data_IF_481147537599
#
_entry.id   IF_481147537599
#
_cell.length_a   1.000
_cell.length_b   1.000
_cell.length_c   1.000
_cell.angle_alpha   90.00
_cell.angle_beta   90.00
_cell.angle_gamma   90.00
#
_symmetry.space_group_name_H-M   'P 1'
#
loop_
_entity.id
_entity.type
_entity.pdbx_description
1 polymer ?
#
# COMPACT_ATOMS: atom_id res chain seq x y z
N UNK A 1 -14.80 12.40 1.88
CA UNK A 1 -15.02 10.69 1.83
C UNK A 1 -15.19 10.37 2.98
N UNK A 2 -15.80 9.23 3.06
CA UNK A 2 -16.72 8.58 3.70
C UNK A 2 -15.59 7.37 4.16
N UNK A 3 -14.67 7.83 4.78
CA UNK A 3 -14.06 6.71 5.82
C UNK A 3 -14.67 5.52 6.51
N UNK A 4 -14.25 4.32 6.29
CA UNK A 4 -15.30 3.48 6.85
C UNK A 4 -14.80 3.65 8.34
N UNK A 5 -15.65 2.94 8.90
CA UNK A 5 -15.60 3.00 10.66
C UNK A 5 -14.96 1.56 11.21
N UNK A 6 -14.58 0.94 10.47
CA UNK A 6 -13.97 -0.35 10.62
C UNK A 6 -12.79 -0.37 11.30
N UNK A 7 -12.29 -0.61 12.00
CA UNK A 7 -10.47 -1.15 12.76
C UNK A 7 -10.40 -1.82 12.11
N UNK A 8 -8.95 -2.05 11.69
CA UNK A 8 -8.33 -3.06 11.27
C UNK A 8 -7.10 -3.42 11.71
N UNK A 9 -6.81 -4.65 12.24
CA UNK A 9 -5.55 -4.51 13.22
C UNK A 9 -4.99 -5.94 12.60
N UNK A 10 -3.66 -6.13 12.18
CA UNK A 10 -2.66 -7.36 11.67
C UNK A 10 -2.53 -7.94 12.74
N UNK A 11 -2.77 -9.35 12.65
CA UNK A 11 -2.28 -10.36 13.74
C UNK A 11 -0.76 -10.90 13.17
N UNK A 12 -0.02 -10.14 13.33
CA UNK A 12 1.58 -11.25 12.20
C UNK A 12 2.26 -12.26 12.36
N UNK A 13 1.73 -13.28 13.94
CA UNK A 13 1.72 -14.60 14.35
C UNK A 13 0.82 -15.53 13.48
N UNK A 14 1.55 -16.79 13.47
CA UNK A 14 1.36 -18.14 12.37
C UNK A 14 0.38 -18.43 13.76
N UNK A 15 -0.88 -18.95 12.31
CA UNK A 15 -1.35 -18.55 11.15
C UNK A 15 -1.84 -17.13 11.34
N UNK A 16 -1.41 -16.36 11.18
CA UNK A 16 -1.68 -15.04 10.64
C UNK A 16 -2.98 -14.35 10.13
N UNK A 17 -3.48 -13.51 11.00
CA UNK A 17 -5.03 -12.64 9.90
C UNK A 17 -4.65 -11.39 10.90
N UNK A 18 -6.09 -11.14 10.10
CA UNK A 18 -6.80 -9.67 10.27
C UNK A 18 -7.93 -9.81 10.92
N UNK A 19 -8.07 -8.55 11.36
CA UNK A 19 -9.25 -8.37 12.81
C UNK A 19 -9.77 -7.36 12.27
N UNK A 20 -10.81 -6.88 12.11
CA UNK A 20 -11.80 -5.92 11.87
C UNK A 20 -12.45 -5.85 13.00
N UNK A 21 -12.69 -4.75 13.35
CA UNK A 21 -13.73 -3.98 14.59
C UNK A 21 -14.44 -2.82 14.52
N UNK A 22 -15.41 -2.48 14.37
CA UNK A 22 -16.44 -1.44 14.25
C UNK A 22 -17.42 -1.18 15.41
N UNK A 23 -16.95 -0.42 16.11
CA UNK A 23 -17.56 0.03 17.22
C UNK A 23 -18.84 0.84 17.62
N UNK A 24 -19.51 0.91 15.88
CA UNK A 24 -20.42 2.06 15.49
C UNK A 24 -19.77 3.37 16.32
N UNK A 25 -18.90 3.68 16.85
CA UNK A 25 -18.80 5.14 17.63
C UNK A 25 -19.54 5.14 18.73
N UNK A 26 -19.52 3.98 19.38
CA UNK A 26 -20.51 3.86 20.72
C UNK A 26 -19.67 3.33 21.88
N UNK A 27 -18.31 4.25 22.55
CA UNK A 27 -17.47 3.31 23.21
C UNK A 27 -18.16 2.46 24.28
N UNK A 28 -19.16 3.04 25.09
CA UNK A 28 -19.71 2.04 26.21
C UNK A 28 -20.93 1.19 25.82
N UNK A 29 -20.88 1.09 24.99
CA UNK A 29 -22.05 -0.31 24.24
C UNK A 29 -21.48 -1.28 23.60
N UNK A 30 -21.34 -2.09 24.00
CA UNK A 30 -21.07 -3.52 23.76
C UNK A 30 -21.65 -4.35 22.71
N UNK A 31 -22.70 -4.18 22.93
CA UNK A 31 -24.08 -5.02 22.40
C UNK A 31 -24.04 -4.64 20.49
N UNK A 32 -23.72 -3.32 20.18
CA UNK A 32 -23.70 -2.77 19.24
C UNK A 32 -22.44 -3.20 18.14
N UNK A 33 -21.76 -3.89 18.80
CA UNK A 33 -20.11 -3.73 18.61
C UNK A 33 -19.95 -4.75 17.49
N UNK A 34 -19.11 -4.96 16.07
CA UNK A 34 -19.31 -5.95 15.18
C UNK A 34 -17.52 -6.21 14.98
N UNK A 35 -17.58 -7.44 15.25
CA UNK A 35 -16.16 -8.34 14.82
C UNK A 35 -15.50 -9.12 13.93
N UNK A 36 -15.32 -9.02 13.35
CA UNK A 36 -14.94 -10.24 12.16
C UNK A 36 -12.82 -11.12 12.19
N UNK A 37 -12.75 -11.96 12.52
CA UNK A 37 -11.51 -12.49 12.15
C UNK A 37 -11.21 -12.90 10.95
N UNK A 38 -10.42 -12.77 9.78
CA UNK A 38 -10.26 -13.01 8.77
C UNK A 38 -9.00 -13.60 8.51
N UNK A 39 -8.64 -14.99 8.30
CA UNK A 39 -7.27 -16.41 7.83
C UNK A 39 -7.63 -16.02 6.69
N UNK A 40 -8.66 -16.13 5.72
CA UNK A 40 -8.38 -15.69 4.61
C UNK A 40 -9.22 -15.13 3.45
N UNK A 41 -8.87 -14.70 2.42
CA UNK A 41 -10.12 -13.68 1.82
C UNK A 41 -10.20 -14.96 0.26
N UNK A 42 -11.47 -14.44 -0.13
CA UNK A 42 -11.88 -14.06 -1.03
C UNK A 42 -11.97 -13.48 -2.48
N UNK A 43 -11.07 -13.65 -3.32
CA UNK A 43 -10.21 -12.85 -4.33
C UNK A 43 -11.27 -12.34 -5.59
N UNK A 44 -11.44 -11.40 -6.31
CA UNK A 44 -12.41 -11.08 -7.41
C UNK A 44 -12.50 -11.98 -8.64
N UNK A 45 -12.07 -13.54 -8.31
CA UNK A 45 -11.87 -14.19 -9.82
C UNK A 45 -12.43 -15.48 -8.74
N UNK A 46 -13.38 -15.40 -7.44
CA UNK A 46 -13.97 -15.99 -6.85
C UNK A 46 -12.68 -17.32 -6.15
N UNK A 47 -11.43 -17.00 -6.05
CA UNK A 47 -10.51 -17.94 -5.58
C UNK A 47 -10.22 -17.76 -4.11
N UNK A 48 -10.33 -18.64 -3.21
CA UNK A 48 -9.38 -18.77 -1.98
C UNK A 48 -8.13 -18.03 -1.84
N UNK A 49 -7.88 -16.77 -0.99
CA UNK A 49 -6.18 -16.57 -1.20
C UNK A 49 -5.80 -16.34 0.45
N UNK A 50 -5.12 -17.57 1.00
CA UNK A 50 -4.50 -17.71 2.12
C UNK A 50 -3.25 -17.48 2.10
N UNK A 51 -2.58 -16.25 2.88
CA UNK A 51 -1.12 -16.60 2.60
C UNK A 51 -0.95 -17.03 4.17
N UNK A 52 0.07 -17.08 4.33
CA UNK A 52 0.45 -17.97 5.45
C UNK A 52 0.92 -16.78 6.72
N UNK A 53 1.47 -15.71 6.69
CA UNK A 53 0.96 -14.39 7.50
C UNK A 53 0.40 -13.42 7.01
N UNK A 54 -0.04 -12.19 7.48
CA UNK A 54 0.01 -10.98 7.48
C UNK A 54 1.09 -9.66 7.85
N UNK A 55 1.89 -9.19 7.41
CA UNK A 55 2.76 -8.24 7.76
C UNK A 55 2.20 -6.37 8.07
N UNK A 56 1.64 -5.80 7.25
CA UNK A 56 1.28 -4.74 7.61
C UNK A 56 0.02 -4.02 6.89
N UNK A 57 -0.83 -2.91 7.05
CA UNK A 57 -1.95 -2.22 6.72
C UNK A 57 -1.81 -0.99 6.28
N UNK A 58 -2.27 -0.54 5.39
CA UNK A 58 -2.56 1.11 5.19
C UNK A 58 -3.53 1.25 4.43
N UNK A 59 -4.10 2.36 4.74
CA UNK A 59 -5.10 3.45 4.22
C UNK A 59 -4.80 4.16 3.25
N UNK A 60 -5.03 4.16 1.84
CA UNK A 60 -4.93 4.93 0.80
C UNK A 60 -6.09 6.42 0.64
N UNK A 61 -5.43 6.98 -0.13
CA UNK A 61 -6.29 8.43 -0.12
C UNK A 61 -7.43 8.03 -0.71
N UNK A 62 -7.43 7.36 -0.96
CA UNK A 62 -9.39 6.60 -1.77
C UNK A 62 -9.89 5.71 -0.54
N UNK A 63 -9.65 5.57 0.54
CA UNK A 63 -9.88 4.85 1.72
C UNK A 63 -9.96 3.66 1.03
N UNK A 64 -9.20 3.06 0.27
CA UNK A 64 -8.91 1.56 0.34
C UNK A 64 -8.35 1.21 1.30
N UNK A 65 -8.27 -0.27 1.77
CA UNK A 65 -7.10 -0.81 2.44
C UNK A 65 -5.65 -2.05 1.81
N UNK A 66 -4.46 -1.20 1.84
CA UNK A 66 -3.83 -2.33 1.39
C UNK A 66 -3.30 -2.60 2.64
N UNK A 67 -2.74 -4.63 2.48
CA UNK A 67 -2.62 -5.36 3.35
C UNK A 67 -1.49 -6.33 3.01
N UNK A 68 -0.02 -5.95 3.22
CA UNK A 68 0.92 -6.67 2.99
C UNK A 68 0.70 -8.02 3.64
N UNK A 69 1.36 -8.93 2.33
CA UNK A 69 1.39 -10.63 2.92
C UNK A 69 2.23 -11.37 2.29
N UNK A 70 2.51 -12.40 3.26
CA UNK A 70 3.70 -13.45 2.26
C UNK A 70 3.96 -13.79 0.79
N UNK A 71 2.85 -13.28 0.41
CA UNK A 71 2.38 -13.91 -0.92
C UNK A 71 1.52 -12.47 -1.92
N UNK A 72 2.35 -11.28 -1.80
CA UNK A 72 2.21 -10.07 -2.61
C UNK A 72 0.99 -9.63 -1.39
N UNK A 73 0.84 -8.02 -2.19
CA UNK A 73 -0.41 -7.55 -1.73
C UNK A 73 -1.49 -7.83 -1.73
N UNK A 74 -2.59 -7.18 -0.68
CA UNK A 74 -4.32 -7.75 -1.32
C UNK A 74 -4.56 -6.01 -1.17
N UNK A 75 -5.81 -6.22 -1.80
CA UNK A 75 -6.54 -4.27 -1.56
C UNK A 75 -8.37 -4.57 -1.19
N UNK A 76 -8.56 -3.92 -0.56
CA UNK A 76 -10.00 -3.75 -0.03
C UNK A 76 -10.36 -2.77 -0.55
N UNK A 77 -11.04 -2.88 -1.88
CA UNK A 77 -11.48 -1.85 -2.10
C UNK A 77 -13.07 -1.21 -1.52
N UNK A 78 -13.65 -1.71 -0.65
CA UNK A 78 -15.04 -1.65 -0.11
C UNK A 78 -15.16 -1.70 1.41
N UNK A 79 -14.22 -1.41 1.66
CA UNK A 79 -13.69 -1.81 3.63
C UNK A 79 -15.04 -1.82 4.51
N UNK A 80 -15.99 -1.04 3.91
CA UNK A 80 -17.35 -0.99 4.72
C UNK A 80 -18.22 -2.36 4.75
N UNK A 81 -17.71 -3.22 3.62
CA UNK A 81 -18.41 -4.23 2.94
C UNK A 81 -18.02 -5.60 4.41
N UNK A 82 -17.00 -5.35 4.68
CA UNK A 82 -16.03 -6.48 5.57
C UNK A 82 -17.01 -7.48 6.84
N UNK A 83 -17.98 -6.65 7.21
CA UNK A 83 -18.98 -8.07 7.86
C UNK A 83 -20.05 -8.43 7.06
N UNK A 84 -19.94 -7.92 5.52
CA UNK A 84 -21.17 -9.03 4.51
C UNK A 84 -20.40 -10.44 4.04
N UNK A 85 -21.14 -11.26 3.89
CA UNK A 85 -20.93 -12.50 3.07
C UNK A 85 -20.25 -12.20 1.71
N UNK A 86 -20.82 -11.13 1.10
CA UNK A 86 -20.10 -10.52 0.06
C UNK A 86 -18.99 -10.36 -0.21
N UNK A 87 -18.50 -10.05 1.03
CA UNK A 87 -17.17 -9.33 1.27
C UNK A 87 -15.75 -10.39 0.32
N UNK A 88 -15.19 -9.63 0.06
CA UNK A 88 -13.94 -9.85 -1.16
C UNK A 88 -13.07 -8.81 -1.08
N UNK A 89 -11.56 -9.59 -1.27
CA UNK A 89 -10.19 -8.83 -1.44
C UNK A 89 -10.42 -8.71 -3.16
N UNK A 90 -9.37 -7.56 -3.37
CA UNK A 90 -8.93 -7.71 -5.17
C UNK A 90 -7.39 -7.89 -4.83
N UNK A 91 -6.95 -8.81 -5.91
CA UNK A 91 -5.34 -9.05 -5.99
C UNK A 91 -5.32 -8.41 -7.43
N UNK A 92 -4.61 -7.22 -7.43
CA UNK A 92 -4.18 -6.19 -8.38
C UNK A 92 -3.29 -7.36 -9.76
N UNK A 93 -3.80 -6.92 -10.76
CA UNK A 93 -3.48 -7.79 -12.07
C UNK A 93 -2.39 -6.84 -12.58
N UNK A 94 -1.42 -7.42 -13.29
CA UNK A 94 -0.15 -6.02 -14.29
C UNK A 94 -0.12 -6.88 -15.11
N UNK A 95 -0.31 -6.31 -16.61
CA UNK A 95 -0.46 -6.94 -17.80
C UNK A 95 1.42 -7.62 -17.97
N UNK A 96 1.27 -8.77 -18.49
CA UNK A 96 2.55 -9.53 -19.04
C UNK A 96 3.73 -8.35 -20.11
N UNK A 97 2.78 -7.67 -20.85
CA UNK A 97 3.71 -6.99 -21.76
C UNK A 97 4.50 -7.88 -22.68
N UNK A 98 4.16 -9.28 -22.59
CA UNK A 98 4.99 -10.24 -23.54
C UNK A 98 4.04 -10.64 -25.37
N UNK A 99 3.35 -9.59 -25.16
CA UNK A 99 2.25 -9.89 -26.67
C UNK A 99 1.11 -11.03 -26.06
N UNK A 100 1.19 -11.15 -24.98
CA UNK A 100 -0.23 -12.21 -24.69
C UNK A 100 -1.22 -10.85 -23.82
N UNK A 101 -2.47 -11.55 -23.43
CA UNK A 101 -3.49 -10.80 -22.86
C UNK A 101 -3.42 -11.43 -21.70
N UNK A 102 -2.26 -12.60 -21.21
CA UNK A 102 -2.17 -12.69 -19.77
C UNK A 102 -1.71 -11.30 -18.73
N UNK A 103 -2.03 -11.76 -17.24
CA UNK A 103 -1.38 -10.82 -16.30
C UNK A 103 -1.44 -11.86 -14.98
N UNK A 104 -0.15 -11.28 -14.20
CA UNK A 104 0.18 -11.66 -13.16
C UNK A 104 -0.06 -10.76 -12.18
N UNK A 105 -0.20 -11.29 -10.80
CA UNK A 105 -0.79 -10.31 -9.84
C UNK A 105 0.35 -9.96 -9.42
N UNK A 106 -0.23 -8.15 -8.86
CA UNK A 106 1.00 -7.84 -8.13
C UNK A 106 1.92 -8.16 -7.26
N UNK A 107 3.20 -8.41 -7.52
CA UNK A 107 4.19 -8.80 -6.47
C UNK A 107 3.33 -10.39 -6.17
N UNK A 108 3.07 -11.56 -7.15
CA UNK A 108 3.12 -12.54 -6.62
C UNK A 108 4.11 -13.32 -6.29
N UNK A 109 3.67 -13.77 -5.22
CA UNK A 109 4.90 -14.83 -4.39
C UNK A 109 6.03 -13.98 -3.48
N UNK A 110 6.13 -12.49 -3.46
CA UNK A 110 6.84 -12.20 -3.01
C UNK A 110 6.39 -11.40 -1.56
N UNK A 111 6.86 -11.67 -0.82
CA UNK A 111 6.74 -11.68 0.67
C UNK A 111 6.57 -9.95 0.91
N UNK A 112 5.89 -9.26 1.31
CA UNK A 112 5.95 -7.85 2.09
C UNK A 112 6.36 -7.84 3.38
N UNK A 113 7.18 -6.56 3.39
CA UNK A 113 7.19 -5.96 4.79
C UNK A 113 6.74 -4.90 5.27
N UNK A 114 6.26 -4.11 4.50
CA UNK A 114 6.02 -2.86 4.76
C UNK A 114 5.18 -2.19 3.26
N UNK A 115 4.39 -1.35 3.50
CA UNK A 115 3.45 -0.28 2.45
C UNK A 115 3.02 0.69 2.83
N UNK A 116 3.99 1.57 2.50
CA UNK A 116 3.39 3.46 2.69
C UNK A 116 2.81 3.87 1.69
N UNK A 117 1.71 4.71 1.71
CA UNK A 117 1.07 5.31 0.84
C UNK A 117 1.62 6.65 0.98
N UNK A 118 2.13 7.57 -0.31
CA UNK A 118 2.75 8.94 -0.35
C UNK A 118 1.42 9.71 -1.13
N UNK A 119 1.88 11.57 -0.90
CA UNK A 119 1.20 12.17 -1.14
C UNK A 119 0.32 11.99 -3.16
N UNK A 120 1.04 11.62 -3.46
CA UNK A 120 0.49 11.42 -5.04
C UNK A 120 -0.50 10.14 -4.73
N UNK A 121 -0.88 9.63 -4.09
CA UNK A 121 -1.75 8.31 -3.41
C UNK A 121 -0.41 6.71 -4.26
N UNK A 122 0.56 7.05 -4.52
CA UNK A 122 1.54 5.56 -5.04
C UNK A 122 1.59 5.02 -3.39
N UNK A 123 1.86 3.40 -4.01
CA UNK A 123 2.19 3.16 -2.78
C UNK A 123 4.15 2.52 -3.14
N UNK A 124 4.57 2.41 -1.93
CA UNK A 124 6.01 2.31 -1.65
C UNK A 124 5.76 0.69 -0.94
N UNK A 125 6.43 -0.39 -1.61
CA UNK A 125 6.23 -1.42 -0.90
C UNK A 125 7.67 -2.18 -0.74
N UNK A 126 7.92 -2.19 0.42
CA UNK A 126 8.64 -2.94 1.35
C UNK A 126 9.05 -4.30 1.07
N UNK A 127 9.86 -5.42 0.60
CA UNK A 127 9.78 -6.59 0.44
C UNK A 127 11.13 -6.81 1.12
N UNK A 128 10.95 -8.37 1.66
CA UNK A 128 11.67 -9.29 2.87
C UNK A 128 13.16 -9.77 1.69
N UNK A 129 12.77 -9.92 0.40
CA UNK A 129 14.03 -9.83 -0.59
C UNK A 129 14.30 -9.57 -1.77
N UNK A 130 13.37 -8.83 -1.86
CA UNK A 130 13.16 -8.29 -3.48
C UNK A 130 13.31 -6.69 -3.53
N UNK A 131 13.90 -6.17 -2.34
CA UNK A 131 13.87 -4.40 -2.25
C UNK A 131 13.06 -3.68 -2.39
N UNK A 132 12.65 -2.35 -3.04
CA UNK A 132 11.52 -1.81 -2.33
C UNK A 132 11.59 -1.47 -3.81
N UNK A 133 10.07 -1.51 -4.32
CA UNK A 133 8.89 -1.01 -5.26
C UNK A 133 8.12 0.24 -4.98
N UNK A 134 8.14 1.01 -6.25
CA UNK A 134 6.94 2.26 -6.15
C UNK A 134 5.87 1.84 -7.25
N UNK A 135 5.26 2.20 -6.62
CA UNK A 135 3.91 1.55 -7.79
C UNK A 135 2.46 2.27 -8.07
N UNK A 136 2.26 2.37 -9.20
CA UNK A 136 1.15 3.52 -9.18
C UNK A 136 -0.12 3.60 -8.22
N UNK A 137 -0.96 4.83 -8.77
CA UNK A 137 -1.96 4.48 -7.10
C UNK A 137 -3.14 3.87 -7.21
N UNK A 138 -3.42 2.86 -8.86
CA UNK A 138 -4.15 1.72 -8.53
C UNK A 138 -3.92 0.50 -8.33
N UNK A 139 -1.80 0.61 -8.60
CA UNK A 139 -0.98 -0.81 -8.17
C UNK A 139 -0.96 -0.92 -9.57
N UNK A 140 -1.83 -0.68 -10.89
CA UNK A 140 -1.97 -1.43 -12.08
C UNK A 140 -0.05 -1.54 -12.57
N UNK A 141 0.62 -0.55 -12.08
CA UNK A 141 1.73 -0.55 -12.94
C UNK A 141 3.35 -0.74 -11.73
N UNK A 142 4.47 -1.24 -11.98
CA UNK A 142 5.30 -0.87 -11.18
C UNK A 142 6.39 0.48 -11.91
N UNK A 143 5.88 1.54 -11.43
CA UNK A 143 6.74 2.88 -11.53
C UNK A 143 8.49 2.18 -11.78
N UNK A 144 9.04 2.30 -10.49
CA UNK A 144 10.09 1.88 -10.08
C UNK A 144 10.74 0.70 -9.51
N UNK A 145 11.72 0.15 -9.28
CA UNK A 145 12.56 -1.10 -8.53
C UNK A 145 13.23 -1.13 -8.24
N UNK A 146 13.76 -0.73 -7.06
CA UNK A 146 14.97 -0.38 -6.40
C UNK A 146 15.95 -1.83 -5.61
N UNK A 147 16.57 -1.91 -5.65
CA UNK A 147 17.81 -3.09 -5.15
C UNK A 147 19.20 -2.61 -4.79
N UNK A 148 19.47 -3.50 -3.96
CA UNK A 148 20.83 -3.16 -3.58
C UNK A 148 21.61 -3.49 -4.95
N UNK A 149 21.56 -3.75 -5.83
CA UNK A 149 22.38 -4.16 -7.31
C UNK A 149 22.16 -2.85 -7.81
N UNK A 150 21.17 -2.17 -8.13
CA UNK A 150 21.05 -1.13 -9.18
C UNK A 150 20.61 0.36 -8.49
N UNK A 151 20.90 0.44 -7.21
CA UNK A 151 20.71 1.57 -6.11
C UNK A 151 22.01 1.34 -5.20
N UNK A 152 21.20 2.97 -3.96
CA UNK A 152 22.27 2.74 -2.94
C UNK A 152 21.01 2.56 -1.83
N UNK A 153 20.54 1.31 -2.17
CA UNK A 153 19.51 0.52 -0.92
C UNK A 153 20.83 -0.31 -0.07
N UNK A 154 21.15 -0.19 1.02
CA UNK A 154 21.76 -1.08 1.80
C UNK A 154 21.64 -2.54 1.72
N UNK A 155 20.19 -2.86 1.53
CA UNK A 155 19.86 -4.15 1.56
C UNK A 155 18.59 -4.62 0.67
N UNK A 156 18.52 -5.53 -0.12
CA UNK A 156 17.04 -6.28 -0.82
C UNK A 156 16.15 -6.51 0.42
N UNK A 157 16.39 -6.41 1.80
CA UNK A 157 15.56 -6.75 2.51
C UNK A 157 15.11 -5.66 3.71
N UNK A 158 14.18 -4.82 3.09
CA UNK A 158 13.51 -3.76 3.62
C UNK A 158 12.53 -3.96 4.44
N UNK A 159 12.88 -3.37 5.96
CA UNK A 159 12.32 -3.74 6.92
C UNK A 159 11.10 -2.22 7.31
N UNK A 160 11.03 -0.83 6.62
CA UNK A 160 10.42 -0.44 6.59
C UNK A 160 10.39 0.89 5.92
N UNK A 161 9.77 1.61 5.38
CA UNK A 161 9.17 3.01 4.79
C UNK A 161 8.19 3.95 4.89
N UNK A 162 8.82 5.14 5.21
CA UNK A 162 8.05 5.97 5.35
C UNK A 162 8.87 7.34 4.40
N UNK A 163 7.37 8.39 3.62
CA UNK A 163 7.71 9.51 3.38
C UNK A 163 7.15 10.72 4.13
N UNK A 164 8.16 11.70 3.80
CA UNK A 164 7.98 12.57 4.65
C UNK A 164 6.98 13.17 3.79
N UNK A 165 5.54 13.83 4.06
CA UNK A 165 4.87 14.30 3.61
C UNK A 165 4.93 15.97 2.92
N UNK A 166 6.14 16.81 3.48
CA UNK A 166 6.33 18.22 3.38
C UNK A 166 7.48 18.05 2.11
N UNK A 167 8.50 17.17 2.50
CA UNK A 167 9.87 16.85 1.69
C UNK A 167 9.58 16.26 0.41
N UNK A 168 8.77 14.56 0.33
CA UNK A 168 8.76 14.08 -0.27
C UNK A 168 9.80 13.29 0.11
N UNK A 169 11.02 13.21 0.76
CA UNK A 169 12.16 12.17 1.05
C UNK A 169 11.33 10.82 1.48
N UNK A 170 11.26 10.05 0.66
CA UNK A 170 11.14 8.50 1.16
C UNK A 170 12.67 7.73 2.03
N UNK A 171 12.24 7.64 3.26
CA UNK A 171 13.28 6.85 4.13
C UNK A 171 12.69 5.55 4.25
N UNK A 172 14.14 4.77 4.02
CA UNK A 172 14.12 3.43 3.60
C UNK A 172 14.90 2.66 4.75
N UNK A 173 14.21 1.67 5.76
CA UNK A 173 15.11 1.04 6.65
C UNK A 173 15.25 -0.28 5.65
N UNK A 174 16.36 -1.16 6.09
CA UNK A 174 16.88 -2.04 5.41
C UNK A 174 17.67 -2.68 6.78
N UNK A 175 18.02 -4.14 6.65
CA UNK A 175 18.89 -4.62 7.65
C UNK A 175 20.08 -4.80 7.46
N UNK A 176 20.12 -4.06 6.85
CA UNK A 176 21.86 -3.41 6.22
C UNK A 176 22.27 -1.96 6.48
N UNK A 177 20.94 -1.36 6.76
CA UNK A 177 21.06 0.23 7.31
C UNK A 177 20.20 1.21 6.27
N UNK A 178 20.34 2.17 6.93
CA UNK A 178 19.22 3.62 6.05
C UNK A 178 19.36 3.62 4.80
N UNK A 179 18.39 3.98 3.82
CA UNK A 179 18.86 5.07 2.58
C UNK A 179 17.79 6.03 2.43
N UNK A 180 17.61 6.98 1.80
CA UNK A 180 17.05 7.93 1.73
C UNK A 180 16.86 8.35 0.06
N UNK A 181 15.16 8.63 -0.50
CA UNK A 181 15.59 8.79 -1.58
C UNK A 181 14.96 10.17 -2.07
N UNK A 182 14.93 11.07 -2.90
CA UNK A 182 13.70 12.24 -2.80
C UNK A 182 12.75 11.89 -4.07
N UNK A 183 11.26 11.69 -3.71
CA UNK A 183 10.32 11.51 -4.29
C UNK A 183 10.23 12.74 -5.21
N UNK A 184 9.28 12.47 -6.38
CA UNK A 184 8.36 14.01 -6.73
C UNK A 184 7.22 14.25 -6.04
N UNK A 185 6.44 13.45 -5.28
CA UNK A 185 5.70 13.77 -4.76
C UNK A 185 5.42 13.88 -3.13
N UNK A 186 5.43 15.08 -3.27
CA UNK A 186 4.83 15.65 -1.86
C UNK A 186 3.21 15.41 -1.60
N UNK A 187 2.49 15.44 -0.09
CA UNK A 187 1.28 15.67 0.51
C UNK A 187 0.78 17.07 -0.01
N UNK A 188 -0.48 17.16 -0.67
CA UNK A 188 -1.06 18.44 -0.73
C UNK A 188 -1.45 19.45 0.34
N UNK A 189 -0.80 20.33 0.30
CA UNK A 189 -1.67 21.34 1.22
C UNK A 189 -2.90 21.38 1.54
N UNK A 190 -3.79 21.10 2.58
CA UNK A 190 -5.17 21.46 2.57
C UNK A 190 -5.48 23.66 2.93
N UNK A 191 -4.43 23.64 2.97
CA UNK A 191 -4.27 25.30 2.82
C UNK A 191 -3.81 26.11 1.62
N UNK A 192 -4.57 26.40 1.13
CA UNK A 192 -3.99 27.50 -0.39
C UNK A 192 -3.18 28.92 0.08
N UNK A 193 -3.68 28.98 1.60
CA UNK A 193 -2.78 30.39 1.47
C UNK A 193 -1.31 31.00 1.04
N UNK A 194 -0.83 29.55 0.70
CA UNK A 194 0.72 29.92 -0.34
C UNK A 194 0.68 29.20 -1.45
N UNK A 195 -0.17 29.83 -2.56
CA UNK A 195 0.13 29.48 -3.41
C UNK A 195 1.12 30.15 -4.36
N UNK A 196 2.51 29.10 -4.66
CA UNK A 196 3.73 29.95 -5.51
C UNK A 196 3.31 29.38 -6.43
N UNK A 197 3.20 30.22 -7.85
CA UNK A 197 3.44 29.97 -9.01
C UNK A 197 4.68 30.02 -9.57
N UNK A 198 5.37 28.72 -9.91
CA UNK A 198 6.74 29.26 -9.94
C UNK A 198 6.51 29.77 -11.87
N UNK A 199 7.57 30.70 -12.11
CA UNK A 199 7.41 31.24 -13.41
C UNK A 199 8.07 30.30 -14.05
N UNK A 200 7.09 29.91 -15.11
CA UNK A 200 8.29 28.62 -15.97
C UNK A 200 8.53 29.46 -17.18
N UNK A 201 10.18 28.99 -16.49
CA UNK A 201 11.00 29.79 -17.65
C UNK A 201 11.19 30.34 -18.76
N UNK A 202 10.28 30.70 -19.79
CA UNK A 202 10.55 31.13 -21.13
C UNK A 202 11.64 31.48 -20.90
N UNK A 203 12.62 30.44 -21.90
CA UNK A 203 13.96 30.99 -22.52
C UNK A 203 13.66 31.64 -23.18
N UNK A 204 14.72 33.27 -23.06
CA UNK A 204 14.60 34.29 -24.42
C UNK A 204 14.72 33.72 -25.33
N UNK A 205 15.21 32.50 -26.06
CA UNK A 205 15.65 32.18 -27.22
C UNK A 205 15.11 31.50 -28.13
N UNK A 206 13.62 31.48 -28.17
CA UNK A 206 12.68 30.78 -29.27
C UNK A 206 11.49 32.09 -29.76
N UNK A 207 12.61 33.06 -30.65
CA UNK A 207 11.84 33.40 -31.85
C UNK A 207 11.97 32.26 -32.95
#
# INVERSE_FOLDING_TARGET
PNHSTAKWVVYGDWPGSIFAFDDKGTYNTIADDRTKNIVSFMDQDNKTFTPNYYTCIEEDNNGQIWIGTSSGPIVITNPDHVFSDSFRCTRIKIARNDGTDNADYLLQNINITDIFVDGANRKWIGTRESGLYLVSADGSEILNHFTAENSKLPSNHVTEVIVDPVTGVAYIGTTSGLAAYRSDAVQSSDDYSNVYAFPNPVRPDYE
#
